data_IF_188936431610
#
_entry.id   IF_188936431610
#
_cell.length_a   1.000
_cell.length_b   1.000
_cell.length_c   1.000
_cell.angle_alpha   90.00
_cell.angle_beta   90.00
_cell.angle_gamma   90.00
#
_symmetry.space_group_name_H-M   'P 1'
#
loop_
_entity.id
_entity.type
_entity.pdbx_description
1 polymer ?
#
# COMPACT_ATOMS: atom_id res chain seq x y z
N UNK A 1 -9.64 10.04 -31.46
CA UNK A 1 -8.41 10.11 -31.34
C UNK A 1 -7.85 8.60 -30.59
N UNK A 2 -6.96 8.06 -31.41
CA UNK A 2 -6.43 7.15 -31.27
C UNK A 2 -5.88 6.59 -30.38
N UNK A 3 -6.28 5.13 -29.89
CA UNK A 3 -5.77 4.66 -28.92
C UNK A 3 -4.19 4.15 -29.18
N UNK A 4 -3.29 4.87 -27.91
CA UNK A 4 -2.07 4.19 -28.37
C UNK A 4 -1.51 3.71 -26.98
N UNK A 5 -0.72 3.09 -26.80
CA UNK A 5 0.29 2.66 -25.88
C UNK A 5 1.39 4.02 -25.54
N UNK A 6 1.09 4.37 -24.60
CA UNK A 6 1.68 5.97 -24.07
C UNK A 6 2.36 5.91 -23.10
N UNK A 7 3.02 4.87 -22.02
CA UNK A 7 3.67 4.29 -20.96
C UNK A 7 4.10 2.67 -21.15
N UNK A 8 4.96 2.92 -19.77
CA UNK A 8 5.66 1.53 -19.87
C UNK A 8 5.83 1.48 -18.56
N UNK A 9 5.26 0.51 -17.63
CA UNK A 9 5.87 0.06 -16.35
C UNK A 9 6.57 -0.89 -16.28
N UNK A 10 7.81 -1.03 -15.47
CA UNK A 10 8.21 -2.20 -15.12
C UNK A 10 7.97 -3.11 -14.17
N UNK A 11 7.59 -4.42 -14.60
CA UNK A 11 6.73 -5.33 -13.55
C UNK A 11 8.07 -5.97 -12.45
N UNK A 12 8.52 -5.07 -11.90
CA UNK A 12 8.94 -5.79 -10.48
C UNK A 12 8.50 -5.34 -9.21
N UNK A 13 9.04 -6.31 -8.17
CA UNK A 13 8.33 -6.00 -6.86
C UNK A 13 9.06 -4.41 -6.58
N UNK A 14 8.25 -3.11 -5.99
CA UNK A 14 8.89 -2.61 -5.28
C UNK A 14 9.78 -1.88 -4.61
N UNK A 15 10.88 -3.20 -4.33
CA UNK A 15 12.03 -3.47 -3.18
C UNK A 15 13.33 -4.13 -4.41
N UNK A 16 12.89 -3.85 -6.30
CA UNK A 16 13.78 -4.06 -7.20
C UNK A 16 13.72 -2.25 -7.60
N UNK A 17 14.46 -2.53 -8.73
CA UNK A 17 14.59 -0.91 -9.20
C UNK A 17 13.20 -0.98 -10.22
N UNK A 18 12.48 -0.37 -9.90
CA UNK A 18 10.76 0.27 -10.28
C UNK A 18 10.41 1.46 -11.34
N UNK A 19 10.43 1.31 -12.39
CA UNK A 19 11.00 2.93 -13.69
C UNK A 19 9.38 2.84 -14.16
N UNK A 20 9.04 4.06 -14.44
CA UNK A 20 7.78 4.44 -14.81
C UNK A 20 8.29 5.43 -16.05
N UNK A 21 8.34 4.99 -17.31
CA UNK A 21 8.29 5.61 -17.77
C UNK A 21 6.97 6.49 -19.21
N UNK A 22 6.59 7.96 -18.87
CA UNK A 22 5.23 8.34 -19.13
C UNK A 22 5.62 9.37 -20.11
N UNK A 23 5.23 9.30 -21.70
CA UNK A 23 5.13 10.41 -22.27
C UNK A 23 3.71 11.31 -22.15
N UNK A 24 3.95 12.26 -22.05
CA UNK A 24 2.90 13.79 -22.26
C UNK A 24 2.50 13.53 -22.96
N UNK A 25 1.37 12.76 -23.01
CA UNK A 25 0.24 12.68 -24.11
C UNK A 25 -1.01 13.36 -24.06
N UNK A 26 -1.10 15.11 -22.97
CA UNK A 26 -2.20 15.53 -22.62
C UNK A 26 -1.57 16.75 -22.28
N UNK A 27 -1.89 17.95 -22.28
CA UNK A 27 -1.70 18.71 -21.49
C UNK A 27 -2.37 19.43 -20.81
N UNK A 28 -2.95 18.36 -20.60
CA UNK A 28 -4.14 18.23 -19.13
C UNK A 28 -3.57 17.87 -17.87
N UNK A 29 -2.83 18.44 -16.74
CA UNK A 29 -1.97 17.65 -15.91
C UNK A 29 -2.67 16.68 -15.41
N UNK A 30 -4.41 16.10 -15.34
CA UNK A 30 -5.20 14.92 -14.97
C UNK A 30 -4.60 13.84 -15.82
N UNK A 31 -4.66 14.21 -17.19
CA UNK A 31 -4.09 13.42 -17.79
C UNK A 31 -2.73 12.35 -17.74
N UNK A 32 -1.43 12.82 -17.30
CA UNK A 32 -0.79 12.65 -16.88
C UNK A 32 -0.43 11.86 -15.54
N UNK A 33 -1.60 12.76 -14.88
CA UNK A 33 -2.04 11.73 -13.32
C UNK A 33 -2.82 10.40 -13.54
N UNK A 34 -3.98 10.29 -14.37
CA UNK A 34 -3.99 9.10 -14.34
C UNK A 34 -3.19 8.32 -15.34
N UNK A 35 -2.49 8.39 -15.72
CA UNK A 35 -1.31 7.37 -16.75
C UNK A 35 -0.48 7.21 -15.40
N UNK A 36 -0.04 7.89 -14.59
CA UNK A 36 1.25 7.39 -13.55
C UNK A 36 -0.05 6.90 -12.45
N UNK A 37 -1.16 7.01 -11.96
CA UNK A 37 -1.62 5.83 -11.10
C UNK A 37 -2.00 4.31 -12.04
N UNK A 38 -2.16 4.41 -12.96
CA UNK A 38 -2.00 3.13 -14.13
C UNK A 38 -0.68 2.62 -13.42
N UNK A 39 0.41 3.38 -14.19
CA UNK A 39 1.89 2.16 -14.15
C UNK A 39 2.42 1.92 -12.32
N UNK A 40 1.99 3.01 -11.58
CA UNK A 40 2.01 2.72 -10.51
C UNK A 40 0.97 1.49 -10.21
N UNK A 41 -0.15 1.16 -10.42
CA UNK A 41 -0.96 0.14 -10.54
C UNK A 41 0.13 -1.20 -10.48
N UNK A 42 0.65 -1.00 -11.54
CA UNK A 42 1.51 -2.41 -11.91
C UNK A 42 2.71 -2.29 -11.50
N UNK A 43 3.22 -1.39 -10.34
CA UNK A 43 4.14 -1.19 -10.02
C UNK A 43 3.71 -2.35 -8.59
N UNK A 44 2.56 -2.01 -7.97
CA UNK A 44 1.64 -2.77 -7.21
C UNK A 44 1.14 -4.20 -7.02
N UNK A 45 1.82 -4.77 -8.34
CA UNK A 45 1.52 -5.61 -9.39
C UNK A 45 -0.31 -6.19 -9.43
N UNK A 46 -0.53 -4.98 -9.50
CA UNK A 46 -2.27 -4.57 -10.07
C UNK A 46 -2.33 -5.41 -11.33
N UNK A 47 -3.50 -5.57 -12.38
CA UNK A 47 -3.36 -6.30 -13.65
C UNK A 47 -4.67 -5.27 -14.39
N UNK A 48 -4.84 -5.12 -15.64
CA UNK A 48 -5.27 -4.56 -16.10
C UNK A 48 -7.12 -5.32 -15.84
N UNK A 49 -7.86 -4.05 -15.25
CA UNK A 49 -9.01 -4.62 -15.17
C UNK A 49 -9.72 -5.38 -16.66
N UNK A 50 -9.82 -6.74 -15.94
CA UNK A 50 -11.14 -7.75 -17.45
C UNK A 50 -12.50 -7.44 -17.19
N UNK A 51 -13.38 -7.41 -18.41
CA UNK A 51 -14.42 -7.38 -18.55
C UNK A 51 -15.61 -7.33 -17.52
N UNK A 52 -16.28 -6.63 -17.44
CA UNK A 52 -16.60 -6.37 -15.79
C UNK A 52 -16.34 -6.18 -14.41
N UNK A 53 -14.79 -5.97 -14.29
CA UNK A 53 -14.61 -5.44 -12.87
C UNK A 53 -14.85 -3.69 -13.28
N UNK A 54 -14.52 -3.20 -13.46
CA UNK A 54 -14.81 -1.96 -13.55
C UNK A 54 -16.61 -1.35 -13.66
N UNK A 55 -16.88 -1.49 -12.23
CA UNK A 55 -18.60 -1.22 -12.14
C UNK A 55 -18.95 0.26 -11.08
N UNK A 56 -17.45 0.93 -11.00
CA UNK A 56 -18.02 1.35 -10.11
C UNK A 56 -17.84 3.11 -10.92
N UNK A 57 -17.49 3.23 -12.42
CA UNK A 57 -17.10 4.35 -13.36
C UNK A 57 -18.19 4.02 -14.33
N UNK A 58 -18.59 4.93 -15.12
CA UNK A 58 -19.32 4.58 -16.79
C UNK A 58 -18.36 5.34 -17.40
N UNK A 59 -18.15 4.93 -18.26
CA UNK A 59 -17.60 5.27 -19.42
C UNK A 59 -17.76 6.86 -19.64
N UNK A 60 -18.53 7.81 -19.21
CA UNK A 60 -18.36 8.97 -19.58
C UNK A 60 -17.84 9.85 -18.33
N UNK A 61 -17.59 9.23 -17.01
CA UNK A 61 -16.29 9.33 -16.21
C UNK A 61 -14.74 8.87 -16.46
N UNK A 62 -14.75 8.20 -17.57
CA UNK A 62 -13.20 7.97 -18.11
C UNK A 62 -13.06 6.42 -17.21
N UNK A 63 -14.01 5.61 -17.10
CA UNK A 63 -13.51 4.50 -16.86
C UNK A 63 -12.74 4.34 -15.34
N UNK A 64 -11.86 2.96 -15.42
CA UNK A 64 -11.04 2.90 -14.23
C UNK A 64 -9.50 2.79 -14.62
N UNK A 65 -9.06 3.53 -13.97
CA UNK A 65 -7.67 3.35 -13.94
C UNK A 65 -7.08 2.26 -14.82
N UNK A 66 -7.16 1.13 -14.38
CA UNK A 66 -6.57 -0.27 -14.98
C UNK A 66 -7.04 -0.20 -15.57
N UNK A 67 -8.34 0.21 -16.74
CA UNK A 67 -8.56 -0.58 -17.49
C UNK A 67 -7.36 -0.56 -18.94
N UNK A 68 -7.46 -1.38 -20.26
CA UNK A 68 -6.38 -1.69 -20.63
C UNK A 68 -5.72 -0.51 -21.62
N UNK A 69 -6.90 0.72 -21.50
CA UNK A 69 -6.63 1.89 -22.71
C UNK A 69 -7.39 3.10 -21.79
N UNK A 70 -6.46 3.97 -21.62
CA UNK A 70 -6.63 4.97 -20.98
C UNK A 70 -7.29 6.17 -22.28
N UNK A 71 -8.22 7.21 -22.00
CA UNK A 71 -8.95 7.83 -23.05
C UNK A 71 -9.75 9.00 -22.01
N UNK A 72 -9.84 9.89 -23.21
CA UNK A 72 -10.68 11.38 -22.02
C UNK A 72 -12.31 10.90 -22.32
N UNK A 73 -13.04 11.29 -20.82
CA UNK A 73 -12.39 11.84 -20.00
C UNK A 73 -11.27 10.66 -19.18
N UNK A 74 -10.78 11.18 -18.42
CA UNK A 74 -9.75 10.43 -18.03
C UNK A 74 -10.23 10.15 -16.44
N UNK A 75 -9.74 8.57 -16.38
CA UNK A 75 -10.38 7.87 -14.79
C UNK A 75 -10.39 8.31 -13.60
N UNK A 76 -10.67 8.03 -12.59
CA UNK A 76 -10.49 8.69 -11.55
C UNK A 76 -9.88 8.01 -10.14
N UNK A 77 -10.92 6.66 -10.74
CA UNK A 77 -11.22 5.45 -9.57
C UNK A 77 -10.66 4.24 -9.99
N UNK A 78 -9.91 2.99 -8.88
CA UNK A 78 -9.63 2.09 -9.68
C UNK A 78 -10.90 1.15 -9.24
N UNK A 79 -10.96 -0.07 -10.05
CA UNK A 79 -12.25 -1.01 -10.16
C UNK A 79 -11.93 -1.75 -8.44
N UNK A 80 -13.24 -2.46 -8.18
CA UNK A 80 -12.86 -3.74 -7.36
C UNK A 80 -12.04 -4.63 -7.66
N UNK A 81 -11.66 -4.87 -8.46
CA UNK A 81 -10.73 -5.94 -8.79
C UNK A 81 -9.16 -5.17 -8.81
N UNK A 82 -9.09 -4.36 -9.18
CA UNK A 82 -7.79 -3.45 -8.92
C UNK A 82 -7.50 -3.36 -7.35
N UNK A 83 -8.52 -3.00 -6.58
CA UNK A 83 -8.57 -3.00 -4.79
C UNK A 83 -8.14 -4.25 -4.34
N UNK A 84 -9.12 -5.70 -4.87
CA UNK A 84 -8.77 -6.90 -4.30
C UNK A 84 -7.44 -7.16 -4.63
N UNK A 85 -6.60 -6.76 -5.98
CA UNK A 85 -4.92 -7.30 -6.38
C UNK A 85 -4.22 -6.56 -5.26
N UNK A 86 -4.40 -5.15 -5.23
CA UNK A 86 -3.77 -4.44 -4.25
C UNK A 86 -4.19 -4.64 -2.74
N UNK A 87 -5.27 -5.34 -2.08
CA UNK A 87 -4.75 -5.87 -0.80
C UNK A 87 -4.13 -7.34 -0.47
N UNK A 88 -3.78 -7.62 -1.04
CA UNK A 88 -2.43 -8.59 -1.15
C UNK A 88 -1.07 -7.79 -0.88
N UNK A 89 -0.80 -6.38 -1.01
CA UNK A 89 0.09 -5.37 -0.90
C UNK A 89 0.23 -4.63 0.61
N UNK A 90 -0.87 -5.07 1.50
CA UNK A 90 -0.50 -3.81 2.32
C UNK A 90 -2.69 -3.65 2.50
N UNK A 91 -3.14 -3.69 3.35
CA UNK A 91 -4.56 -3.86 4.37
C UNK A 91 -4.35 -2.30 5.00
N UNK A 92 -4.96 -1.63 4.41
CA UNK A 92 -5.46 0.15 4.89
C UNK A 92 -6.92 -0.10 5.73
N UNK A 93 -7.66 -1.28 5.84
CA UNK A 93 -8.35 -1.28 6.44
C UNK A 93 -8.38 -1.79 8.03
N UNK A 94 -8.45 -0.96 8.62
CA UNK A 94 -8.51 -1.04 10.30
C UNK A 94 -9.01 -2.36 10.72
N UNK A 95 -8.19 -3.05 11.05
CA UNK A 95 -8.01 -4.37 11.74
C UNK A 95 -7.68 -4.65 12.86
N UNK A 96 -7.95 -5.09 14.28
CA UNK A 96 -7.00 -5.64 14.63
C UNK A 96 -6.77 -7.14 14.48
N UNK A 97 -5.21 -6.96 15.03
CA UNK A 97 -4.62 -8.15 14.64
C UNK A 97 -4.34 -8.34 13.21
N UNK A 98 -4.11 -7.20 12.51
CA UNK A 98 -3.51 -6.81 11.27
C UNK A 98 -1.52 -6.81 10.95
N UNK A 99 -1.32 -6.88 12.35
CA UNK A 99 0.30 -6.69 12.38
C UNK A 99 1.01 -5.41 12.11
N UNK A 100 0.15 -4.44 11.59
CA UNK A 100 0.26 -2.95 11.81
C UNK A 100 -0.04 -2.24 12.87
N UNK A 101 0.67 -1.31 13.44
CA UNK A 101 0.16 -0.40 14.32
C UNK A 101 -0.85 0.79 13.79
N UNK A 102 -1.93 0.53 14.05
CA UNK A 102 -2.81 1.67 13.71
C UNK A 102 -3.44 2.55 15.08
N UNK A 103 -4.01 4.01 14.03
CA UNK A 103 -4.38 5.06 15.25
C UNK A 103 -5.50 4.80 16.32
N UNK A 104 -5.30 4.31 17.28
CA UNK A 104 -6.38 3.57 18.39
C UNK A 104 -5.99 2.56 18.98
N UNK A 105 -4.77 1.98 18.53
CA UNK A 105 -4.08 0.57 19.00
C UNK A 105 -2.59 0.93 19.96
N UNK A 106 -2.42 0.02 20.66
CA UNK A 106 -1.13 0.63 21.90
C UNK A 106 -0.10 -0.44 21.18
N UNK A 107 -0.12 -1.87 20.41
CA UNK A 107 0.70 -2.83 19.95
C UNK A 107 -0.50 -3.43 18.89
N UNK A 108 0.31 -3.94 17.90
CA UNK A 108 -0.26 -5.21 16.83
C UNK A 108 0.65 -6.21 16.61
N UNK A 109 0.21 -7.30 16.79
CA UNK A 109 1.32 -8.39 16.71
C UNK A 109 0.57 -9.75 15.67
N UNK A 110 0.01 -9.52 14.76
CA UNK A 110 -0.87 -9.98 14.11
C UNK A 110 -2.22 -10.64 15.01
N UNK A 111 -2.76 -12.05 13.94
CA UNK A 111 -3.82 -13.07 14.37
C UNK A 111 -3.14 -13.59 15.96
N UNK A 112 -5.02 -14.13 16.67
CA UNK A 112 -4.38 -14.43 18.16
C UNK A 112 -3.39 -15.49 17.74
N UNK A 113 -3.00 -16.64 16.98
CA UNK A 113 -2.97 -17.85 16.64
C UNK A 113 -1.51 -17.60 16.12
N UNK A 114 -1.07 -16.54 15.48
CA UNK A 114 0.51 -15.90 15.48
C UNK A 114 1.09 -15.29 16.03
N UNK A 115 0.41 -14.48 17.34
CA UNK A 115 0.80 -13.44 17.92
C UNK A 115 1.61 -14.85 18.64
N UNK A 116 3.25 -14.10 19.01
CA UNK A 116 4.05 -14.74 19.84
C UNK A 116 4.65 -13.48 20.47
N UNK A 117 4.43 -12.15 20.45
CA UNK A 117 4.69 -11.11 21.83
C UNK A 117 4.03 -11.30 22.78
N UNK A 118 5.04 -11.12 24.29
CA UNK A 118 4.42 -11.54 25.53
C UNK A 118 4.18 -10.23 26.13
N UNK A 119 4.19 -8.96 25.07
CA UNK A 119 3.83 -7.46 25.73
C UNK A 119 2.54 -6.91 25.04
N UNK A 120 2.05 -7.43 23.82
CA UNK A 120 0.81 -7.46 23.11
C UNK A 120 -0.46 -8.40 23.62
N UNK A 121 -1.77 -7.90 24.07
CA UNK A 121 -2.74 -8.59 23.89
C UNK A 121 -3.34 -8.86 22.28
N UNK A 122 -3.58 -10.21 21.38
CA UNK A 122 -3.53 -10.15 20.07
C UNK A 122 -5.49 -9.81 19.77
N UNK A 123 -6.12 -9.95 20.87
CA UNK A 123 -7.57 -10.06 20.93
C UNK A 123 -8.00 -8.73 20.72
N UNK A 124 -7.30 -7.56 21.02
CA UNK A 124 -7.47 -6.35 21.53
C UNK A 124 -6.64 -5.15 21.00
N UNK A 125 -5.42 -5.63 20.29
CA UNK A 125 -4.46 -4.75 20.15
C UNK A 125 -4.33 -3.88 21.23
N UNK A 126 -4.32 -4.06 22.81
CA UNK A 126 -3.79 -3.82 23.75
C UNK A 126 -2.42 -4.00 24.48
N UNK A 127 -1.77 -3.07 25.17
CA UNK A 127 -0.56 -3.56 25.96
C UNK A 127 -1.24 -4.59 27.12
N UNK A 128 -0.27 -5.21 27.49
CA UNK A 128 -0.50 -5.86 28.37
C UNK A 128 0.12 -5.47 29.81
N UNK A 129 -1.10 -6.05 31.17
CA UNK A 129 -0.53 -4.90 32.46
C UNK A 129 0.78 -5.29 32.54
N UNK A 130 1.22 -4.21 32.88
CA UNK A 130 2.73 -3.88 32.75
C UNK A 130 3.65 -3.53 32.23
N UNK A 131 3.16 -3.52 30.65
CA UNK A 131 3.90 -3.73 29.21
C UNK A 131 3.98 -1.90 29.41
N UNK A 132 5.22 -1.10 28.87
CA UNK A 132 5.11 0.18 28.57
C UNK A 132 5.76 0.20 26.82
N UNK A 133 5.92 -0.78 26.18
CA UNK A 133 6.15 -1.12 25.26
C UNK A 133 5.73 -2.46 24.61
N UNK A 134 5.67 -3.12 23.65
CA UNK A 134 5.39 -3.73 22.58
C UNK A 134 6.87 -4.36 21.59
N UNK A 135 6.72 -2.77 20.67
CA UNK A 135 7.45 -3.07 19.38
C UNK A 135 8.22 -2.00 19.47
N UNK A 136 9.43 -2.04 18.29
CA UNK A 136 10.50 -1.21 17.77
C UNK A 136 12.01 -1.76 19.02
N UNK A 137 12.92 -1.05 18.04
CA UNK A 137 14.35 -1.82 18.63
C UNK A 137 14.60 -1.09 20.60
N UNK A 138 13.89 0.16 20.81
CA UNK A 138 13.90 0.91 22.00
C UNK A 138 12.99 0.17 23.20
N UNK A 139 12.24 -1.17 22.31
CA UNK A 139 11.91 -2.21 23.42
C UNK A 139 12.30 -3.40 24.01
N UNK A 140 12.35 -3.41 25.50
CA UNK A 140 13.23 -4.60 26.15
C UNK A 140 12.28 -5.38 26.90
N UNK A 141 11.97 -6.30 27.36
CA UNK A 141 11.09 -7.02 27.93
C UNK A 141 10.14 -6.50 27.89
N UNK A 142 9.76 -6.05 27.80
CA UNK A 142 7.82 -5.00 27.68
C UNK A 142 8.16 -4.02 28.25
N UNK A 143 9.43 -2.57 28.32
CA UNK A 143 9.87 -1.53 28.96
C UNK A 143 10.72 -1.03 28.11
N UNK A 144 10.54 0.53 28.08
CA UNK A 144 11.46 1.29 27.14
C UNK A 144 13.12 1.17 27.86
N UNK A 145 13.66 1.29 26.98
CA UNK A 145 15.45 1.36 27.58
C UNK A 145 15.47 2.69 27.85
N UNK A 146 16.72 2.88 28.98
CA UNK A 146 16.81 4.00 29.08
C UNK A 146 17.31 4.85 28.38
N UNK A 147 16.91 5.98 28.88
CA UNK A 147 17.47 6.98 28.45
C UNK A 147 18.99 7.09 28.13
N UNK A 148 19.65 7.35 26.87
CA UNK A 148 20.89 7.16 26.36
C UNK A 148 21.45 5.77 26.39
N UNK A 149 20.41 4.76 26.05
CA UNK A 149 21.20 3.04 25.27
C UNK A 149 20.23 3.39 24.16
N UNK A 150 21.76 3.04 23.44
CA UNK A 150 21.46 2.93 21.68
C UNK A 150 20.42 1.84 20.81
N UNK A 151 19.42 2.53 20.83
CA UNK A 151 18.37 1.52 20.06
C UNK A 151 18.79 0.90 18.82
N UNK A 152 19.60 1.25 18.05
CA UNK A 152 19.92 1.04 16.52
C UNK A 152 21.10 1.92 16.56
N UNK A 153 22.22 0.80 15.55
CA UNK A 153 23.39 1.44 15.24
C UNK A 153 23.33 2.51 14.05
N UNK A 154 24.14 3.06 13.67
CA UNK A 154 24.13 3.56 12.40
C UNK A 154 24.30 2.85 11.18
N UNK A 155 23.48 2.78 10.21
CA UNK A 155 23.99 2.06 8.91
C UNK A 155 24.44 2.72 7.69
N UNK A 156 25.94 3.07 7.77
CA UNK A 156 26.33 3.76 6.57
C UNK A 156 26.44 2.61 6.14
N UNK A 157 25.88 2.45 5.19
CA UNK A 157 27.24 2.22 3.80
C UNK A 157 28.44 3.06 3.08
N UNK A 158 29.79 2.32 3.85
CA UNK A 158 30.65 2.40 3.50
C UNK A 158 30.90 1.73 2.18
#
# INVERSE_FOLDING_TARGET
MERREISVALRGPVWLTSGVGNEDHSELPIGAAATMAHEIGHNFGISHDADGCCVEATASQGGCIMAPATGHPFPRVFSTCSRRQHQGLGRWERSVGNGFLEEGEECDCGEVEECTNPCCNPQNCTLKAGAECAHGECCHSCKLKTAGILCRQASWIV
#
